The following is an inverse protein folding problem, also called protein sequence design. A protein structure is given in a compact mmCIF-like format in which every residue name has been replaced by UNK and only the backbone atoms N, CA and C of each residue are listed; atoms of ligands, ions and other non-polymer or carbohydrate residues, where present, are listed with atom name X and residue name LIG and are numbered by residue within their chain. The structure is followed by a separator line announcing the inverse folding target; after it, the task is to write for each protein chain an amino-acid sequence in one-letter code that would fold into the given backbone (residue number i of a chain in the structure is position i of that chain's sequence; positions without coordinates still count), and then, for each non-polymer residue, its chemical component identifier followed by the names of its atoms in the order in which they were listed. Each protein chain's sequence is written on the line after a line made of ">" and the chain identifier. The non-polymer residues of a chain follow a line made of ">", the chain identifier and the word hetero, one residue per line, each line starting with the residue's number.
data_IF_861656851017
#
_entry.id   IF_861656851017
#
_cell.length_a   1.000
_cell.length_b   1.000
_cell.length_c   1.000
_cell.angle_alpha   90.00
_cell.angle_beta   90.00
_cell.angle_gamma   90.00
#
_symmetry.space_group_name_H-M   'P 1'
#
loop_
_entity.id
_entity.type
_entity.pdbx_description
1 polymer ?
#
# COMPACT_ATOMS: atom_id res chain seq x y z
N UNK A 1 -5.85 -40.11 13.84
CA UNK A 1 -6.59 -39.40 12.54
C UNK A 1 -6.86 -38.66 12.93
N UNK A 2 -8.01 -37.91 14.55
CA UNK A 2 -8.57 -37.05 14.78
C UNK A 2 -6.76 -35.98 14.52
N UNK A 3 -5.99 -36.44 15.69
CA UNK A 3 -4.91 -35.46 15.82
C UNK A 3 -4.19 -35.18 14.63
N UNK A 4 -4.18 -36.15 14.05
CA UNK A 4 -3.09 -35.94 12.40
C UNK A 4 -4.07 -34.58 11.50
N UNK A 5 -5.18 -34.61 11.22
CA UNK A 5 -6.13 -33.65 10.91
C UNK A 5 -5.91 -32.43 12.06
N UNK A 6 -6.13 -32.35 13.14
CA UNK A 6 -5.69 -31.09 13.73
C UNK A 6 -4.45 -30.73 13.57
N UNK A 7 -3.73 -31.41 13.52
CA UNK A 7 -1.87 -30.84 13.03
C UNK A 7 -1.88 -30.62 11.92
N UNK A 8 -2.16 -31.23 10.78
CA UNK A 8 -2.43 -30.46 9.68
C UNK A 8 -2.80 -29.27 9.51
N UNK A 9 -4.41 -29.29 10.09
CA UNK A 9 -5.09 -27.77 9.86
C UNK A 9 -4.13 -26.66 10.60
N UNK A 10 -3.35 -27.04 11.83
CA UNK A 10 -2.61 -26.11 12.45
C UNK A 10 -1.67 -25.69 11.48
N UNK A 11 -0.96 -26.87 10.66
CA UNK A 11 0.23 -26.51 9.71
C UNK A 11 0.06 -25.31 8.84
N UNK A 12 -1.54 -25.63 7.80
CA UNK A 12 -1.92 -24.88 6.89
C UNK A 12 -2.28 -23.36 8.00
N UNK A 13 -2.85 -23.07 8.76
CA UNK A 13 -3.27 -21.52 9.55
C UNK A 13 -1.70 -21.01 9.43
N UNK A 14 -0.58 -21.88 10.04
CA UNK A 14 0.81 -21.08 10.28
C UNK A 14 1.14 -20.38 9.10
N UNK A 15 1.36 -21.32 8.08
CA UNK A 15 1.51 -20.97 6.70
C UNK A 15 1.12 -19.76 6.05
N UNK A 16 -0.69 -20.29 6.19
CA UNK A 16 -1.24 -18.86 5.55
C UNK A 16 -0.92 -17.71 6.26
N UNK A 17 -0.88 -17.66 7.45
CA UNK A 17 -0.46 -16.69 8.46
C UNK A 17 1.02 -15.90 8.03
N UNK A 18 1.74 -16.71 7.76
CA UNK A 18 3.02 -16.40 7.45
C UNK A 18 3.15 -15.47 6.03
N UNK A 19 2.02 -16.06 4.89
CA UNK A 19 2.24 -15.51 3.51
C UNK A 19 1.57 -14.01 3.61
N UNK A 20 0.51 -14.21 4.79
CA UNK A 20 -0.58 -12.83 4.71
C UNK A 20 1.05 -11.77 4.81
N UNK A 21 1.16 -12.13 6.16
CA UNK A 21 2.57 -11.24 6.77
C UNK A 21 3.44 -11.07 5.55
N UNK A 22 4.22 -11.62 4.83
CA UNK A 22 5.15 -11.62 3.34
C UNK A 22 4.23 -10.45 2.55
N UNK A 23 2.99 -10.80 2.61
CA UNK A 23 2.32 -10.12 1.48
C UNK A 23 1.93 -8.48 2.39
N UNK A 24 1.61 -8.53 3.21
CA UNK A 24 1.44 -7.47 3.54
C UNK A 24 3.06 -6.61 4.23
N UNK A 25 4.13 -6.68 4.24
CA UNK A 25 5.29 -6.75 4.16
C UNK A 25 5.66 -5.73 2.90
N UNK A 26 5.50 -6.62 1.69
CA UNK A 26 6.05 -6.50 0.20
C UNK A 26 4.96 -5.26 0.28
N UNK A 27 3.55 -4.92 0.86
CA UNK A 27 2.62 -4.08 0.47
C UNK A 27 3.46 -2.75 1.11
N UNK A 28 3.58 -2.77 2.28
CA UNK A 28 4.25 -1.64 3.08
C UNK A 28 5.26 -0.55 2.02
N UNK A 29 6.30 -1.70 1.86
CA UNK A 29 7.88 -1.54 0.80
C UNK A 29 7.28 -0.82 -0.24
N UNK A 30 6.24 -1.45 -1.05
CA UNK A 30 5.41 -0.73 -1.96
C UNK A 30 4.71 1.30 -1.77
N UNK A 31 4.34 1.22 -0.51
CA UNK A 31 3.16 2.35 -0.19
C UNK A 31 4.58 2.69 -0.12
N UNK A 32 5.37 2.69 0.55
CA UNK A 32 6.43 3.86 1.11
C UNK A 32 7.41 4.38 0.02
N UNK A 33 7.82 3.57 -1.16
CA UNK A 33 8.32 3.71 -2.24
C UNK A 33 7.08 5.13 -3.19
N UNK A 34 5.74 4.95 -2.87
CA UNK A 34 4.95 5.39 -4.21
C UNK A 34 4.85 6.57 -3.00
N UNK A 35 5.02 6.94 -1.69
CA UNK A 35 5.18 8.05 -0.83
C UNK A 35 6.40 8.88 -1.12
N UNK A 36 7.45 8.40 -1.32
CA UNK A 36 8.83 9.03 -1.45
C UNK A 36 8.43 9.71 -3.01
N UNK A 37 8.08 9.59 -3.79
CA UNK A 37 7.80 9.21 -5.30
C UNK A 37 6.89 11.12 -5.41
N UNK A 38 5.70 10.78 -4.35
CA UNK A 38 4.58 11.91 -4.05
C UNK A 38 5.29 13.19 -3.63
N UNK A 39 6.14 12.86 -2.53
CA UNK A 39 6.88 13.83 -1.99
C UNK A 39 8.16 14.45 -2.96
N UNK A 40 8.94 13.60 -3.90
CA UNK A 40 9.51 14.41 -5.08
C UNK A 40 8.50 15.01 -6.34
N UNK A 41 7.50 14.90 -5.84
CA UNK A 41 6.42 15.31 -7.08
C UNK A 41 6.19 17.02 -6.46
N UNK A 42 5.95 16.76 -4.81
CA UNK A 42 5.65 18.15 -4.15
C UNK A 42 6.23 18.87 -4.60
N UNK A 43 7.80 18.75 -4.76
CA UNK A 43 8.82 19.51 -4.67
C UNK A 43 9.13 20.39 -6.04
N UNK A 44 8.95 19.33 -7.16
CA UNK A 44 9.06 19.52 -8.49
C UNK A 44 7.62 20.51 -8.68
N UNK A 45 6.16 20.75 -8.41
CA UNK A 45 5.35 21.28 -8.60
C UNK A 45 5.41 22.40 -7.62
N UNK A 46 6.18 22.46 -6.73
CA UNK A 46 6.31 23.85 -5.71
C UNK A 46 7.56 24.43 -6.79
N UNK A 47 8.69 23.96 -7.29
CA UNK A 47 9.52 24.66 -8.17
C UNK A 47 8.66 25.21 -9.70
N UNK A 48 7.81 24.62 -9.78
CA UNK A 48 6.91 24.84 -10.92
C UNK A 48 6.36 26.16 -11.09
N UNK A 49 5.41 26.13 -9.81
CA UNK A 49 4.45 27.21 -9.21
C UNK A 49 5.37 28.51 -9.22
N UNK A 50 6.73 28.61 -8.55
CA UNK A 50 7.51 29.35 -8.20
C UNK A 50 7.92 29.98 -9.93
N UNK A 51 8.26 29.18 -10.80
CA UNK A 51 8.78 30.01 -11.98
C UNK A 51 7.65 30.36 -12.70
N UNK A 52 6.37 29.96 -12.40
CA UNK A 52 5.42 30.68 -12.92
C UNK A 52 4.70 31.95 -12.60
N UNK A 53 5.34 31.90 -11.07
CA UNK A 53 4.86 33.35 -10.86
C UNK A 53 5.76 34.63 -10.83
N UNK A 54 7.15 33.81 -11.10
CA UNK A 54 8.27 34.85 -11.16
C UNK A 54 8.53 35.32 -12.88
N UNK A 55 7.61 34.56 -14.23
CA UNK A 55 7.54 34.49 -15.60
C UNK A 55 6.28 34.86 -15.93
N UNK A 56 6.13 35.54 -16.83
CA UNK A 56 4.78 35.56 -17.99
C UNK A 56 4.42 33.85 -18.39
N UNK A 57 3.92 33.02 -17.44
CA UNK A 57 3.94 31.70 -17.64
C UNK A 57 3.27 31.53 -19.05
N UNK A 58 4.38 30.70 -19.80
CA UNK A 58 3.79 29.97 -20.65
C UNK A 58 3.39 29.12 -20.85
N UNK A 59 2.66 28.81 -22.04
CA UNK A 59 1.65 27.39 -22.11
C UNK A 59 2.42 26.46 -21.86
N UNK A 60 4.01 26.52 -22.23
CA UNK A 60 4.11 24.94 -21.70
C UNK A 60 4.36 24.93 -19.81
N UNK A 61 5.02 25.69 -19.25
CA UNK A 61 5.15 25.67 -17.81
C UNK A 61 3.42 25.13 -17.27
N UNK A 62 2.39 25.47 -17.98
CA UNK A 62 1.06 25.14 -17.47
C UNK A 62 0.77 24.15 -17.90
N UNK A 63 1.00 23.61 -18.94
CA UNK A 63 0.76 22.12 -19.53
C UNK A 63 2.13 21.49 -18.60
N UNK A 64 3.13 21.90 -18.32
CA UNK A 64 3.69 20.73 -17.13
C UNK A 64 2.99 20.89 -15.90
N UNK A 65 2.71 22.13 -15.59
CA UNK A 65 1.84 21.81 -14.09
C UNK A 65 0.47 20.93 -14.22
N UNK A 66 -0.20 20.89 -14.91
CA UNK A 66 -0.81 19.86 -15.42
C UNK A 66 -0.45 18.75 -15.05
N UNK A 67 0.23 18.30 -16.39
CA UNK A 67 1.11 17.17 -16.34
C UNK A 67 1.30 16.60 -14.51
N UNK A 68 2.07 17.22 -13.91
CA UNK A 68 2.70 16.81 -12.46
C UNK A 68 1.37 16.49 -11.28
N UNK A 69 0.22 17.34 -11.61
CA UNK A 69 -1.04 17.00 -10.57
C UNK A 69 -1.79 16.07 -11.02
N UNK A 70 -2.27 15.65 -12.66
CA UNK A 70 -2.47 14.32 -12.88
C UNK A 70 -2.08 13.42 -12.51
N UNK A 71 -0.29 13.44 -12.59
CA UNK A 71 0.39 12.59 -12.25
C UNK A 71 0.51 12.41 -10.76
N UNK A 72 0.24 13.42 -9.73
CA UNK A 72 -0.25 13.37 -8.89
C UNK A 72 -1.13 12.96 -8.34
N UNK A 73 -1.98 13.05 -8.59
CA UNK A 73 -3.93 12.79 -8.52
C UNK A 73 -3.53 10.91 -8.73
N UNK A 74 -3.01 10.49 -10.11
CA UNK A 74 -2.85 8.90 -10.11
C UNK A 74 -2.27 8.18 -8.96
N UNK A 75 -1.38 9.26 -8.80
CA UNK A 75 -0.28 8.29 -7.68
C UNK A 75 -1.18 8.75 -6.42
N UNK A 76 -1.78 9.29 -5.83
CA UNK A 76 -2.53 9.49 -4.42
C UNK A 76 -3.95 8.59 -4.47
N UNK A 77 -4.38 8.42 -5.82
CA UNK A 77 -5.65 6.97 -5.90
C UNK A 77 -4.81 5.69 -5.72
N UNK A 78 -3.72 5.86 -6.58
CA UNK A 78 -3.26 3.78 -5.88
C UNK A 78 -2.68 3.89 -4.73
N UNK A 79 -1.83 5.05 -4.09
CA UNK A 79 -2.32 4.63 -2.54
C UNK A 79 -2.92 4.54 -1.64
N UNK A 80 -4.31 4.96 -2.07
CA UNK A 80 -5.97 4.85 -1.76
C UNK A 80 -5.99 3.21 -1.81
N UNK A 81 -5.94 2.98 -2.74
CA UNK A 81 -6.25 1.49 -3.18
C UNK A 81 -5.65 0.48 -2.49
N UNK A 82 -3.99 0.98 -2.14
CA UNK A 82 -3.43 0.08 -1.48
C UNK A 82 -3.15 -0.32 -0.06
N UNK A 83 -3.82 1.34 0.59
CA UNK A 83 -4.23 1.28 1.80
C UNK A 83 -5.52 0.49 2.20
N UNK A 84 -6.51 0.27 1.15
CA UNK A 84 -7.46 -1.04 1.25
C UNK A 84 -7.09 -2.23 1.41
N UNK A 85 -5.92 -2.39 0.58
CA UNK A 85 -5.52 -3.67 0.50
C UNK A 85 -4.76 -4.10 1.80
N UNK A 86 -4.05 -3.23 2.50
CA UNK A 86 -3.58 -3.76 4.01
C UNK A 86 -4.47 -4.06 5.23
N UNK A 87 -6.15 -3.33 4.65
CA UNK A 87 -7.18 -3.65 5.71
C UNK A 87 -7.26 -4.86 5.38
N UNK A 88 -7.73 -5.30 4.29
CA UNK A 88 -7.96 -6.45 3.80
C UNK A 88 -6.94 -7.44 4.56
N UNK A 89 -5.79 -7.48 4.66
CA UNK A 89 -4.83 -8.23 5.01
C UNK A 89 -4.73 -8.32 6.27
N UNK A 90 -5.38 -7.20 7.04
CA UNK A 90 -5.30 -7.17 8.66
C UNK A 90 -6.96 -8.28 9.05
N UNK A 91 -7.99 -7.45 8.06
CA UNK A 91 -8.63 -8.83 8.18
C UNK A 91 -8.65 -10.27 8.37
N UNK A 92 -7.77 -10.72 7.23
CA UNK A 92 -7.61 -11.95 6.88
C UNK A 92 -6.46 -12.37 8.37
N UNK A 93 -5.74 -11.60 8.64
CA UNK A 93 -4.92 -11.91 9.67
C UNK A 93 -5.89 -12.23 11.35
N UNK A 94 -6.68 -11.54 11.04
CA UNK A 94 -7.51 -11.44 12.39
C UNK A 94 -8.17 -12.60 12.84
N UNK A 95 -8.93 -13.16 11.49
CA UNK A 95 -9.48 -14.39 11.03
C UNK A 95 -8.40 -15.68 11.26
N UNK A 96 -7.56 -15.99 10.81
CA UNK A 96 -6.65 -16.53 10.73
C UNK A 96 -5.73 -17.09 12.40
N UNK A 97 -5.62 -15.65 13.09
CA UNK A 97 -5.40 -16.09 14.67
C UNK A 97 -6.21 -15.96 15.53
N UNK A 98 -7.78 -16.10 14.87
CA UNK A 98 -8.61 -16.89 15.94
C UNK A 98 -8.84 -17.78 15.53
N UNK A 99 -8.77 -18.75 13.77
CA UNK A 99 -8.60 -19.85 14.15
C UNK A 99 -7.14 -20.60 14.53
N UNK A 100 -6.06 -20.05 15.05
CA UNK A 100 -5.52 -20.86 14.94
C UNK A 100 -5.67 -20.81 16.88
N UNK A 101 -6.14 -20.00 17.19
CA UNK A 101 -6.69 -19.76 18.68
C UNK A 101 -7.42 -21.35 19.11
N UNK A 102 -8.62 -21.26 18.52
CA UNK A 102 -9.60 -22.31 18.55
C UNK A 102 -8.69 -23.82 18.46
N UNK A 103 -7.80 -23.79 17.39
CA UNK A 103 -7.17 -24.99 17.55
C UNK A 103 -6.17 -25.33 18.68
N UNK A 104 -5.95 -24.74 18.72
CA UNK A 104 -4.78 -24.41 20.50
C UNK A 104 -6.13 -25.12 21.60
N UNK A 105 -7.00 -24.56 21.66
CA UNK A 105 -7.83 -24.88 22.48
C UNK A 105 -8.76 -25.99 22.47
N UNK A 106 -8.75 -26.65 21.26
CA UNK A 106 -10.10 -27.81 20.89
C UNK A 106 -9.15 -28.88 21.29
#
# INVERSE_FOLDING_TARGET
>A
EDEDLKFREMELVEAEISRVLQDHQKLCANIRIEEAKIDSLNKEIKLCEERMRESVAGDLEKQRMQNLLSYQSTLILRASSQTQLIRALHEDLLVLFSRRKQLRQS
#
